data_IF_988056928103
#
_entry.id   IF_988056928103
#
_cell.length_a   1.000
_cell.length_b   1.000
_cell.length_c   1.000
_cell.angle_alpha   90.00
_cell.angle_beta   90.00
_cell.angle_gamma   90.00
#
_symmetry.space_group_name_H-M   'P 1'
#
loop_
_entity.id
_entity.type
_entity.pdbx_description
1 polymer ?
#
# COMPACT_ATOMS: atom_id res chain seq x y z
N UNK A 1 26.41 -0.13 1.37
CA UNK A 1 26.21 -1.55 1.76
C UNK A 1 25.05 -2.22 2.05
N UNK A 2 24.95 -2.17 3.71
CA UNK A 2 24.25 -2.58 4.03
C UNK A 2 22.93 -1.82 4.44
N UNK A 3 22.63 -0.54 4.18
CA UNK A 3 21.54 0.50 4.31
C UNK A 3 21.23 0.37 3.06
N UNK A 4 21.81 0.53 1.74
CA UNK A 4 21.18 0.43 0.29
C UNK A 4 20.07 -1.12 0.20
N UNK A 5 21.22 -1.53 0.68
CA UNK A 5 20.15 -3.28 0.95
C UNK A 5 18.85 -3.22 1.88
N UNK A 6 19.01 -2.58 2.89
CA UNK A 6 17.66 -2.36 3.93
C UNK A 6 16.95 -1.50 3.26
N UNK A 7 17.31 -0.09 2.21
CA UNK A 7 16.37 0.89 1.74
C UNK A 7 15.68 -0.21 0.32
N UNK A 8 16.47 -1.20 -0.54
CA UNK A 8 16.37 -2.09 -1.23
C UNK A 8 14.68 -2.92 -1.04
N UNK A 9 15.40 -3.67 0.05
CA UNK A 9 14.61 -4.54 1.02
C UNK A 9 12.72 -4.12 1.03
N UNK A 10 13.12 -2.64 1.67
CA UNK A 10 11.37 -2.08 2.53
C UNK A 10 11.18 -2.10 1.16
N UNK A 11 11.76 -1.06 -0.36
CA UNK A 11 11.25 -0.66 -1.19
C UNK A 11 10.09 -1.77 -1.73
N UNK A 12 11.03 -3.52 -1.82
CA UNK A 12 10.62 -4.42 -2.58
C UNK A 12 9.37 -4.80 -1.31
N UNK A 13 9.35 -4.99 0.07
CA UNK A 13 7.97 -4.77 0.81
C UNK A 13 7.17 -3.99 0.15
N UNK A 14 6.86 -2.87 0.44
CA UNK A 14 6.27 -1.91 0.22
C UNK A 14 5.54 -2.06 -0.97
N UNK A 15 6.29 -2.92 -1.97
CA UNK A 15 5.96 -3.01 -3.51
C UNK A 15 5.10 -4.28 -3.63
N UNK A 16 5.31 -5.25 -3.09
CA UNK A 16 4.95 -6.66 -3.13
C UNK A 16 3.32 -6.36 -1.77
N UNK A 17 3.46 -5.41 -1.31
CA UNK A 17 2.18 -4.83 -0.45
C UNK A 17 1.54 -4.06 -0.99
N UNK A 18 1.66 -2.96 -2.02
CA UNK A 18 0.69 -2.44 -2.72
C UNK A 18 0.48 -3.20 -3.87
N UNK A 19 0.74 -4.62 -4.29
CA UNK A 19 0.24 -5.40 -5.19
C UNK A 19 -1.14 -5.90 -4.58
N UNK A 20 -0.87 -6.64 -3.68
CA UNK A 20 -1.77 -7.66 -2.62
C UNK A 20 -3.09 -6.43 -2.35
N UNK A 21 -2.54 -5.36 -1.96
CA UNK A 21 -3.86 -4.16 -1.57
C UNK A 21 -4.58 -3.89 -2.98
N UNK A 22 -3.77 -3.87 -4.25
CA UNK A 22 -4.38 -3.73 -5.86
C UNK A 22 -5.76 -4.97 -5.74
N UNK A 23 -4.59 -5.87 -5.75
CA UNK A 23 -5.46 -7.37 -5.85
C UNK A 23 -6.64 -7.56 -4.77
N UNK A 24 -7.05 -7.17 -3.99
CA UNK A 24 -7.95 -7.16 -2.82
C UNK A 24 -8.70 -6.43 -3.46
N UNK A 25 -8.46 -5.56 -3.73
CA UNK A 25 -9.87 -4.06 -4.32
C UNK A 25 -9.92 -4.47 -5.29
N UNK A 26 -9.49 -5.57 -6.59
CA UNK A 26 -9.98 -5.67 -7.44
C UNK A 26 -10.98 -6.93 -7.20
N UNK A 27 -10.68 -7.68 -6.36
CA UNK A 27 -11.37 -9.07 -5.92
C UNK A 27 -12.43 -8.58 -5.51
N UNK A 28 -12.73 -7.90 -4.31
CA UNK A 28 -13.74 -6.92 -3.79
C UNK A 28 -14.60 -6.56 -4.74
N UNK A 29 -14.17 -5.77 -5.32
CA UNK A 29 -15.38 -4.47 -6.56
C UNK A 29 -15.69 -5.66 -7.92
N UNK A 30 -14.73 -6.86 -8.27
CA UNK A 30 -15.46 -8.30 -9.36
C UNK A 30 -16.98 -8.55 -8.11
N UNK A 31 -16.41 -8.94 -7.33
CA UNK A 31 -17.44 -9.65 -6.51
C UNK A 31 -18.95 -8.75 -6.47
N UNK A 32 -18.74 -7.11 -6.13
CA UNK A 32 -19.36 -6.50 -6.03
C UNK A 32 -20.22 -6.53 -7.27
N UNK A 33 -19.56 -6.08 -8.43
CA UNK A 33 -19.77 -6.17 -10.10
C UNK A 33 -21.16 -7.07 -10.18
N UNK A 34 -20.74 -8.67 -9.81
CA UNK A 34 -21.27 -10.00 -9.96
C UNK A 34 -22.49 -10.24 -9.19
N UNK A 35 -22.48 -9.73 -7.94
CA UNK A 35 -23.95 -9.41 -7.19
C UNK A 35 -24.98 -8.39 -8.02
N UNK A 36 -24.27 -7.37 -8.35
CA UNK A 36 -24.76 -6.50 -9.02
C UNK A 36 -24.77 -6.22 -10.03
N UNK A 37 -25.50 -7.28 -11.04
CA UNK A 37 -25.42 -7.51 -12.65
C UNK A 37 -25.55 -6.55 -13.50
N UNK A 38 -26.28 -5.43 -13.20
CA UNK A 38 -26.94 -4.35 -14.03
C UNK A 38 -25.56 -3.15 -13.68
N UNK A 39 -24.97 -3.08 -12.84
CA UNK A 39 -23.95 -2.32 -12.09
C UNK A 39 -23.13 -2.49 -13.43
N UNK A 40 -22.67 -0.98 -14.35
CA UNK A 40 -21.68 -0.83 -15.22
C UNK A 40 -20.41 -0.46 -14.25
N UNK A 41 -19.07 -0.81 -14.97
CA UNK A 41 -17.96 -0.48 -14.45
C UNK A 41 -17.98 0.91 -14.03
N UNK A 42 -17.36 1.62 -13.04
CA UNK A 42 -17.18 2.89 -13.09
C UNK A 42 -15.82 3.05 -11.96
N UNK A 43 -15.03 3.60 -12.36
CA UNK A 43 -13.50 3.73 -11.17
C UNK A 43 -13.41 4.80 -10.88
N UNK A 44 -14.55 5.83 -10.78
CA UNK A 44 -14.95 6.14 -9.54
C UNK A 44 -15.79 5.46 -8.34
N UNK A 45 -16.46 4.53 -8.77
CA UNK A 45 -16.94 3.44 -7.90
C UNK A 45 -16.12 2.43 -7.13
N UNK A 46 -15.22 2.20 -8.44
CA UNK A 46 -14.06 1.29 -7.70
C UNK A 46 -13.17 1.97 -6.66
N UNK A 47 -12.99 3.17 -6.97
CA UNK A 47 -11.92 3.95 -5.57
C UNK A 47 -12.89 4.00 -4.81
N UNK A 48 -14.20 4.70 -4.84
CA UNK A 48 -14.89 4.91 -3.29
C UNK A 48 -15.13 3.60 -2.57
N UNK A 49 -14.93 2.17 -2.99
CA UNK A 49 -15.12 1.05 -2.62
C UNK A 49 -13.80 0.47 -2.15
N UNK A 50 -12.95 0.46 -2.71
CA UNK A 50 -11.69 0.53 -2.06
C UNK A 50 -10.24 1.97 -1.32
N UNK A 51 -11.69 2.38 -0.82
CA UNK A 51 -10.83 3.40 0.10
C UNK A 51 -10.48 2.43 1.29
N UNK A 52 -10.68 1.73 2.00
CA UNK A 52 -10.80 1.03 2.89
C UNK A 52 -8.88 0.72 2.58
N UNK A 53 -8.17 -0.03 1.68
CA UNK A 53 -7.41 -1.18 0.92
C UNK A 53 -6.10 0.75 0.95
N UNK A 54 -6.72 1.33 0.26
CA UNK A 54 -5.92 3.07 -0.07
C UNK A 54 -5.57 3.73 0.97
N UNK A 55 -6.31 3.85 1.83
CA UNK A 55 -6.12 4.48 3.35
C UNK A 55 -5.01 3.42 4.10
N UNK A 56 -5.19 2.10 4.26
CA UNK A 56 -4.55 1.04 5.00
C UNK A 56 -3.36 1.22 4.29
N UNK A 57 -3.35 1.23 2.91
CA UNK A 57 -1.92 1.41 2.01
C UNK A 57 -1.22 2.68 2.80
N UNK A 58 -1.91 3.66 2.33
CA UNK A 58 -1.15 5.07 2.65
C UNK A 58 -0.58 5.40 4.04
N UNK A 59 -1.73 4.80 4.98
CA UNK A 59 -1.15 4.56 6.20
C UNK A 59 0.18 4.05 6.74
N UNK A 60 -0.37 2.95 6.28
CA UNK A 60 1.63 1.52 6.31
C UNK A 60 2.49 2.09 6.21
N UNK A 61 2.06 2.62 4.38
CA UNK A 61 3.30 3.30 3.72
C UNK A 61 4.32 4.84 4.70
N UNK A 62 2.87 5.44 5.11
CA UNK A 62 3.43 6.56 6.01
C UNK A 62 4.30 6.06 7.52
N UNK A 63 4.08 5.42 8.01
CA UNK A 63 4.15 4.64 9.23
C UNK A 63 5.64 3.86 8.85
N UNK A 64 5.92 3.34 7.79
CA UNK A 64 7.28 2.74 7.25
C UNK A 64 7.98 3.99 6.99
N UNK A 65 7.56 4.83 6.53
CA UNK A 65 8.95 6.12 5.80
C UNK A 65 9.13 6.75 7.23
N UNK A 66 8.18 7.22 7.88
CA UNK A 66 8.80 7.86 9.19
C UNK A 66 9.50 7.06 10.50
N UNK A 67 9.22 5.76 10.44
CA UNK A 67 10.10 4.92 11.07
C UNK A 67 10.95 4.58 10.98
N UNK A 68 11.32 4.78 9.62
CA UNK A 68 12.87 4.86 8.71
C UNK A 68 13.45 5.91 8.82
N UNK A 69 12.74 7.08 9.09
CA UNK A 69 13.24 8.62 9.14
C UNK A 69 14.19 8.57 10.45
N UNK A 70 13.15 8.04 11.10
CA UNK A 70 13.70 8.40 12.63
C UNK A 70 15.15 7.26 12.85
N UNK A 71 15.13 6.24 12.23
CA UNK A 71 16.19 5.19 12.48
C UNK A 71 17.31 5.71 11.48
N UNK A 72 17.14 6.36 10.41
CA UNK A 72 18.49 7.38 10.16
C UNK A 72 18.38 8.64 10.66
N UNK A 73 18.12 9.20 11.81
CA UNK A 73 18.60 10.10 11.95
C UNK A 73 19.25 9.30 13.37
N UNK A 74 18.26 8.73 13.86
CA UNK A 74 19.55 8.28 15.25
C UNK A 74 20.97 7.21 14.61
N UNK A 75 21.06 6.88 13.22
CA UNK A 75 22.23 6.28 13.18
C UNK A 75 22.75 7.31 12.79
N UNK A 76 22.51 8.75 12.16
CA UNK A 76 23.18 9.84 12.34
C UNK A 76 23.83 10.25 13.46
N UNK A 77 23.36 10.16 14.42
CA UNK A 77 23.50 11.21 15.44
C UNK A 77 24.40 9.89 16.72
N UNK A 78 25.01 8.99 16.22
CA UNK A 78 25.49 7.54 16.83
C UNK A 78 26.82 7.60 16.11
N UNK A 79 27.10 8.25 14.95
CA UNK A 79 28.41 8.21 14.01
C UNK A 79 29.29 9.97 14.50
#
# INVERSE_FOLDING_TARGET
MKEEQAIFIMALCLLLFAIVMSYAMVQDYRIYLDENYKARYSFCDFIKRGRFYIYLFLGLTFVIILGFTVYLMAMRENM
#
